data_IF_948907764291
#
_entry.id   IF_948907764291
#
_cell.length_a   1.000
_cell.length_b   1.000
_cell.length_c   1.000
_cell.angle_alpha   90.00
_cell.angle_beta   90.00
_cell.angle_gamma   90.00
#
_symmetry.space_group_name_H-M   'P 1'
#
loop_
_entity.id
_entity.type
_entity.pdbx_description
1 polymer ?
#
# COMPACT_ATOMS: atom_id res chain seq x y z
N UNK A 1 -5.41 5.62 -16.53
CA UNK A 1 -4.72 5.72 -15.20
C UNK A 1 -5.48 4.77 -14.24
N UNK A 2 -5.26 3.91 -13.50
CA UNK A 2 -6.03 3.22 -12.71
C UNK A 2 -6.00 3.11 -11.36
N UNK A 3 -7.08 3.29 -10.26
CA UNK A 3 -6.95 3.46 -9.00
C UNK A 3 -6.98 1.90 -8.34
N UNK A 4 -6.67 1.73 -7.21
CA UNK A 4 -7.84 0.75 -6.19
C UNK A 4 -7.12 1.51 -4.60
N UNK A 5 -8.17 0.79 -3.94
CA UNK A 5 -8.18 1.03 -2.53
C UNK A 5 -8.32 -0.52 -1.64
N UNK A 6 -7.54 -0.80 -0.78
CA UNK A 6 -7.82 -1.51 0.40
C UNK A 6 -7.73 -1.37 1.68
N UNK A 7 -8.80 -1.71 2.67
CA UNK A 7 -8.62 -1.51 3.67
C UNK A 7 -8.49 -3.14 4.70
N UNK A 8 -7.64 -3.08 5.39
CA UNK A 8 -7.11 -3.89 5.95
C UNK A 8 -7.22 -3.71 7.56
N UNK A 9 -8.16 -4.89 8.43
CA UNK A 9 -8.09 -4.27 9.76
C UNK A 9 -7.20 -5.13 10.62
N UNK A 10 -5.91 -4.77 11.51
CA UNK A 10 -5.55 -4.78 12.13
C UNK A 10 -5.08 -3.83 13.24
N UNK A 11 -4.95 -4.00 14.40
CA UNK A 11 -4.16 -3.33 15.76
C UNK A 11 -2.63 -2.92 14.95
N UNK A 12 -1.83 -3.88 14.00
CA UNK A 12 -0.93 -3.76 13.95
C UNK A 12 -0.43 -2.66 12.75
N UNK A 13 -1.08 -1.76 11.97
CA UNK A 13 -1.43 -1.21 10.94
C UNK A 13 0.03 -0.70 10.94
N UNK A 14 0.51 0.27 11.78
CA UNK A 14 2.27 0.74 11.61
C UNK A 14 2.95 -0.06 11.74
N UNK A 15 3.22 -1.25 12.46
CA UNK A 15 4.30 -2.17 12.36
C UNK A 15 4.19 -2.89 10.68
N UNK A 16 3.17 -2.84 10.24
CA UNK A 16 3.33 -3.88 9.00
C UNK A 16 3.56 -2.32 8.11
N UNK A 17 3.29 -1.21 8.17
CA UNK A 17 3.56 -0.20 7.36
C UNK A 17 5.35 0.21 7.55
N UNK A 18 5.31 0.34 8.34
CA UNK A 18 7.03 0.17 8.53
C UNK A 18 7.97 -0.87 7.70
N UNK A 19 7.65 -2.07 7.93
CA UNK A 19 8.15 -3.11 7.60
C UNK A 19 7.97 -3.17 6.34
N UNK A 20 6.73 -3.02 5.64
CA UNK A 20 6.92 -2.39 3.88
C UNK A 20 7.51 -1.67 2.95
N UNK A 21 7.18 -0.62 3.70
CA UNK A 21 8.11 0.81 3.45
C UNK A 21 9.66 0.03 3.56
N UNK A 22 9.92 -0.27 4.80
CA UNK A 22 11.39 -0.44 4.77
C UNK A 22 12.01 -1.68 3.83
N UNK A 23 10.95 -2.82 3.61
CA UNK A 23 11.75 -3.65 2.69
C UNK A 23 11.49 -3.05 1.22
N UNK A 24 10.64 -2.30 1.14
CA UNK A 24 10.58 -1.75 -0.69
C UNK A 24 11.72 -0.59 -0.95
N UNK A 25 11.99 -0.19 0.32
CA UNK A 25 13.39 1.13 -0.11
C UNK A 25 14.53 0.70 -0.13
N UNK A 26 14.68 -0.98 0.10
CA UNK A 26 15.87 -1.52 -0.78
C UNK A 26 16.22 -1.30 -2.26
N UNK A 27 15.08 -1.17 -3.03
CA UNK A 27 15.07 -1.26 -4.55
C UNK A 27 14.27 -0.15 -4.74
N UNK A 28 13.35 0.44 -4.38
CA UNK A 28 12.56 1.48 -5.50
C UNK A 28 12.02 2.32 -3.88
N UNK A 29 12.07 3.95 -4.29
CA UNK A 29 12.45 4.99 -3.50
C UNK A 29 10.63 4.59 -2.70
N UNK A 30 11.10 4.41 -1.43
CA UNK A 30 10.05 4.63 -0.31
C UNK A 30 10.18 5.89 1.04
N UNK A 31 9.20 6.39 0.92
CA UNK A 31 8.95 7.37 1.95
C UNK A 31 8.22 7.04 3.27
N UNK A 32 8.45 7.11 4.44
CA UNK A 32 7.38 6.20 5.50
C UNK A 32 7.94 7.29 6.95
N UNK A 33 6.88 7.94 7.36
CA UNK A 33 6.43 7.76 9.39
C UNK A 33 5.71 6.38 9.93
N UNK A 34 5.44 7.02 10.84
CA UNK A 34 4.66 6.07 12.30
C UNK A 34 3.06 5.34 11.37
N UNK A 35 2.42 6.50 10.42
CA UNK A 35 1.48 6.93 10.04
C UNK A 35 0.92 6.39 8.75
N UNK A 36 2.20 7.26 7.97
CA UNK A 36 2.00 7.76 6.55
C UNK A 36 3.24 6.88 5.65
N UNK A 37 2.79 6.13 4.10
CA UNK A 37 4.00 5.53 3.36
C UNK A 37 3.87 6.11 2.37
N UNK A 38 4.57 6.21 1.54
CA UNK A 38 4.63 6.49 -0.31
C UNK A 38 6.04 5.66 -1.03
N UNK A 39 5.46 4.64 -1.75
CA UNK A 39 5.90 3.70 -2.63
C UNK A 39 6.34 3.92 -3.91
N UNK A 40 7.24 4.50 -4.50
CA UNK A 40 7.23 4.46 -5.83
C UNK A 40 8.08 3.34 -6.86
N UNK A 41 7.06 2.63 -7.14
CA UNK A 41 8.03 1.40 -8.16
C UNK A 41 8.30 1.44 -9.44
N UNK A 42 8.07 2.50 -9.91
CA UNK A 42 8.48 2.81 -11.59
C UNK A 42 7.13 2.45 -12.23
N UNK A 43 6.24 1.31 -12.26
CA UNK A 43 5.33 1.14 -12.82
C UNK A 43 4.32 1.12 -12.08
N UNK A 44 4.28 1.44 -10.99
CA UNK A 44 2.94 2.50 -10.25
C UNK A 44 3.49 2.38 -8.89
N UNK A 45 2.53 3.60 -7.72
CA UNK A 45 2.34 3.72 -6.64
C UNK A 45 1.62 3.45 -5.58
N UNK A 46 2.02 3.29 -4.73
CA UNK A 46 1.58 2.60 -3.48
C UNK A 46 1.42 3.99 -2.22
N UNK A 47 -0.09 4.06 -2.12
CA UNK A 47 0.16 4.87 -0.61
C UNK A 47 -0.46 3.98 0.52
N UNK A 48 0.29 4.35 1.98
CA UNK A 48 -0.32 3.88 3.00
C UNK A 48 -0.67 4.65 3.97
N UNK A 49 -1.61 4.74 4.66
CA UNK A 49 -2.56 5.09 6.21
C UNK A 49 -2.37 3.98 7.03
N UNK A 50 -1.70 4.41 8.25
CA UNK A 50 -2.05 3.52 9.48
C UNK A 50 -3.05 4.12 10.44
N UNK A 51 -3.40 3.27 11.51
CA UNK A 51 -3.86 3.89 12.84
C UNK A 51 -4.05 2.87 13.63
N UNK A 52 -4.75 3.00 14.59
CA UNK A 52 -4.87 2.11 15.98
C UNK A 52 -5.79 0.77 15.13
N UNK A 53 -6.20 0.74 14.50
CA UNK A 53 -7.26 -0.31 13.60
C UNK A 53 -7.50 -0.51 12.57
N UNK A 54 -6.50 0.00 11.26
CA UNK A 54 -6.52 -0.55 10.08
C UNK A 54 -5.16 0.12 9.46
N UNK A 55 -5.56 -0.37 8.14
CA UNK A 55 -4.17 -0.01 7.39
C UNK A 55 -4.98 -0.06 5.89
N UNK A 56 -4.68 1.18 5.40
CA UNK A 56 -5.25 1.34 4.08
C UNK A 56 -4.14 1.56 3.12
N UNK A 57 -4.50 0.90 2.27
CA UNK A 57 -3.72 1.08 0.87
C UNK A 57 -4.82 1.63 -0.45
N UNK A 58 -3.59 2.81 -0.60
CA UNK A 58 -4.21 3.52 -2.37
C UNK A 58 -3.30 3.05 -3.29
N UNK A 59 -3.35 2.46 -4.52
CA UNK A 59 -2.60 2.39 -5.37
C UNK A 59 -3.10 2.78 -6.65
N UNK A 60 -1.97 3.19 -7.20
CA UNK A 60 -2.24 3.66 -8.90
C UNK A 60 -1.07 2.93 -9.94
N UNK A 61 -1.40 3.26 -11.32
CA UNK A 61 -0.79 2.50 -12.48
C UNK A 61 -1.33 2.88 -13.93
N UNK A 62 -0.32 3.44 -14.88
CA UNK A 62 -1.06 3.71 -16.18
C UNK A 62 -1.78 2.71 -16.73
N UNK A 63 -1.50 2.02 -16.88
CA UNK A 63 -1.75 0.78 -17.74
C UNK A 63 -2.32 -0.81 -16.92
N UNK A 64 -2.96 -1.69 -17.55
CA UNK A 64 -3.56 -2.48 -16.73
C UNK A 64 -2.49 -3.64 -16.24
N UNK A 65 -1.51 -3.74 -16.90
CA UNK A 65 -0.23 -4.27 -17.05
C UNK A 65 0.49 -3.92 -14.97
N UNK A 66 0.73 -2.86 -15.90
CA UNK A 66 1.27 -2.40 -14.20
C UNK A 66 0.36 -2.04 -13.10
N UNK A 67 -0.99 -2.22 -13.24
CA UNK A 67 -1.49 -1.79 -12.31
C UNK A 67 -2.07 -3.48 -11.59
N UNK A 68 -2.09 -4.62 -12.29
CA UNK A 68 -1.99 -5.66 -11.96
C UNK A 68 -0.23 -6.05 -11.14
N UNK A 69 0.14 -5.55 -11.30
CA UNK A 69 1.89 -5.30 -11.10
C UNK A 69 1.92 -5.39 -9.25
N UNK A 70 1.22 -3.85 -9.16
CA UNK A 70 1.53 -3.29 -8.03
C UNK A 70 0.26 -3.87 -7.02
N UNK A 71 -0.95 -4.35 -7.83
CA UNK A 71 -1.56 -5.27 -6.81
C UNK A 71 -1.11 -6.13 -6.18
N UNK A 72 -0.70 -7.07 -7.11
CA UNK A 72 0.25 -7.97 -6.72
C UNK A 72 1.09 -8.03 -5.39
N UNK A 73 2.19 -7.07 -5.73
CA UNK A 73 3.34 -7.05 -5.23
C UNK A 73 2.64 -6.38 -3.46
N UNK A 74 2.04 -5.86 -3.52
CA UNK A 74 1.48 -5.23 -2.03
C UNK A 74 0.39 -6.40 -1.29
N UNK A 75 -0.04 -6.88 -1.97
CA UNK A 75 -0.96 -7.90 -1.34
C UNK A 75 -0.04 -9.62 -1.15
N UNK A 76 1.17 -9.26 -1.96
CA UNK A 76 2.35 -10.60 -1.56
C UNK A 76 2.89 -10.48 -0.31
N UNK A 77 3.43 -9.00 -0.85
CA UNK A 77 4.34 -8.94 0.55
C UNK A 77 3.32 -8.51 1.77
N UNK A 78 2.42 -8.03 2.05
CA UNK A 78 1.93 -8.02 3.40
C UNK A 78 1.19 -9.39 3.93
N UNK A 79 0.62 -10.35 2.81
CA UNK A 79 -0.14 -11.19 3.27
C UNK A 79 1.36 -12.24 3.82
N UNK A 80 2.27 -12.46 3.42
CA UNK A 80 3.53 -13.14 3.92
C UNK A 80 4.20 -12.21 5.71
N UNK A 81 4.07 -10.89 5.49
CA UNK A 81 4.42 -10.49 6.61
C UNK A 81 3.64 -10.44 7.82
N UNK A 82 2.43 -10.23 7.54
CA UNK A 82 1.08 -11.07 8.68
C UNK A 82 1.64 -12.07 9.34
N UNK A 83 2.20 -13.40 8.36
CA UNK A 83 1.99 -14.47 8.45
C UNK A 83 0.61 -15.00 9.72
N UNK A 84 1.03 -15.18 11.05
CA UNK A 84 0.00 -16.00 11.87
C UNK A 84 -1.13 -15.41 12.08
N UNK A 85 -1.24 -13.88 11.98
CA UNK A 85 -2.04 -13.46 11.75
C UNK A 85 -3.05 -13.16 10.48
N UNK A 86 -2.96 -13.83 9.56
CA UNK A 86 -3.81 -14.27 8.32
C UNK A 86 -4.38 -13.02 7.57
N UNK A 87 -3.87 -11.73 7.27
CA UNK A 87 -4.13 -11.01 6.65
C UNK A 87 -4.45 -10.96 5.46
N UNK A 88 -5.81 -10.33 4.72
CA UNK A 88 -5.52 -10.48 3.22
C UNK A 88 -5.76 -9.08 3.08
N UNK A 89 -5.35 -8.93 1.45
CA UNK A 89 -5.86 -7.81 0.89
C UNK A 89 -6.99 -7.60 -0.30
N UNK A 90 -7.87 -7.20 0.02
CA UNK A 90 -9.02 -6.99 -1.25
C UNK A 90 -9.36 -5.98 -1.58
N UNK A 91 -8.58 -5.19 -2.93
CA UNK A 91 -8.78 -5.01 -3.56
C UNK A 91 -9.96 -3.78 -4.09
N UNK A 92 -10.67 -2.86 -3.91
CA UNK A 92 -11.33 -2.29 -4.42
C UNK A 92 -11.04 -1.18 -5.49
N UNK A 93 -11.31 -1.42 -6.69
CA UNK A 93 -10.88 -0.43 -7.88
C UNK A 93 -12.06 1.18 -7.77
N UNK A 94 -11.28 2.03 -8.36
CA UNK A 94 -12.06 3.35 -8.60
C UNK A 94 -11.54 3.90 -9.37
N UNK A 95 -12.52 4.95 -10.01
CA UNK A 95 -12.29 6.05 -11.33
C UNK A 95 -11.27 6.22 -11.13
N UNK A 96 -10.69 7.06 -10.14
CA UNK A 96 -10.09 7.56 -9.65
C UNK A 96 -9.34 7.39 -8.19
N UNK A 97 -8.68 8.23 -7.42
CA UNK A 97 -7.73 8.02 -6.38
C UNK A 97 -9.06 8.83 -5.15
N UNK A 98 -9.25 7.88 -4.18
CA UNK A 98 -10.34 9.09 -3.17
C UNK A 98 -9.34 9.15 -2.37
N UNK A 99 -8.05 8.96 -1.74
CA UNK A 99 -7.62 9.23 -0.69
C UNK A 99 -6.37 10.33 -0.62
N UNK A 100 -7.13 11.62 -0.48
CA UNK A 100 -6.72 12.59 -0.55
C UNK A 100 -5.40 12.92 -0.10
N UNK A 101 -5.78 12.61 1.25
CA UNK A 101 -4.50 13.11 2.10
C UNK A 101 -3.09 12.40 1.73
N UNK A 102 -3.18 11.86 1.20
CA UNK A 102 -2.21 10.93 0.58
C UNK A 102 -1.14 11.84 -0.05
N UNK A 103 -2.12 12.71 -0.97
CA UNK A 103 -1.65 13.76 -2.05
C UNK A 103 -0.43 14.80 -1.23
N UNK A 104 -0.90 14.98 0.02
CA UNK A 104 0.91 15.82 0.71
C UNK A 104 1.54 15.11 1.33
N UNK A 105 1.74 14.19 1.22
CA UNK A 105 3.15 13.12 1.36
C UNK A 105 3.92 13.97 1.10
N UNK A 106 4.84 14.12 1.12
CA UNK A 106 6.06 15.15 0.70
C UNK A 106 6.89 13.80 -0.56
#
# INVERSE_FOLDING_TARGET
>A
MRYAQAVVRTSKASRYLKALCNHFDRKVTATYDDNRGWVQFGFGECRMDADDTQLVFGIRAEDDEHFARVMYVVKDHLERFSGDEGLQVDWVEYPFLDIQPLTNIP
#
